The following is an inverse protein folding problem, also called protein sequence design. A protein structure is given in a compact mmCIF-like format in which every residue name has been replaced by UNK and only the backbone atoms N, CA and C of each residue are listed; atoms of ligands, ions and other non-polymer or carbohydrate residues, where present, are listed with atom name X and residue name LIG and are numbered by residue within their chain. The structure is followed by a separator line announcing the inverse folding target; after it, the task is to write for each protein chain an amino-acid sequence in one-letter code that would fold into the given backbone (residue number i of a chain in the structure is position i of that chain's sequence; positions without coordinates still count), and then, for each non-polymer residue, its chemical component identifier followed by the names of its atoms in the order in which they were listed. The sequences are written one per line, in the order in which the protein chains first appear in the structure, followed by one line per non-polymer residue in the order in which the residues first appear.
data_IF_008199435367
#
_entry.id   IF_008199435367
#
_cell.length_a   1.000
_cell.length_b   1.000
_cell.length_c   1.000
_cell.angle_alpha   90.00
_cell.angle_beta   90.00
_cell.angle_gamma   90.00
#
_symmetry.space_group_name_H-M   'P 1'
#
loop_
_entity.id
_entity.type
_entity.pdbx_description
1 polymer ?
#
# COMPACT_ATOMS: atom_id res chain seq x y z
N UNK A 1 14.32 6.65 6.81
CA UNK A 1 12.93 5.92 6.56
C UNK A 1 13.93 4.99 5.48
N UNK A 2 13.57 4.08 5.05
CA UNK A 2 14.49 3.32 4.00
C UNK A 2 13.55 3.61 2.68
N UNK A 3 14.50 3.87 1.89
CA UNK A 3 14.01 3.74 0.11
C UNK A 3 13.32 2.66 0.32
N UNK A 4 12.60 2.19 0.15
CA UNK A 4 12.02 1.24 -0.42
C UNK A 4 11.45 1.53 -1.40
N UNK A 5 12.37 1.33 -2.94
CA UNK A 5 12.23 2.11 -4.10
C UNK A 5 10.52 1.20 -4.62
N UNK A 6 9.74 1.84 -5.69
CA UNK A 6 8.52 0.73 -5.19
C UNK A 6 8.55 -0.01 -6.70
N UNK A 7 9.78 -0.27 -7.38
CA UNK A 7 10.33 -1.59 -8.23
C UNK A 7 10.60 -2.41 -7.48
N UNK A 8 10.68 -2.56 -6.05
CA UNK A 8 10.54 -3.72 -4.95
C UNK A 8 9.40 -4.20 -4.56
N UNK A 9 8.56 -3.34 -4.44
CA UNK A 9 7.05 -3.43 -3.94
C UNK A 9 6.60 -4.37 -5.41
N UNK A 10 6.93 -3.52 -6.29
CA UNK A 10 5.76 -4.36 -7.87
C UNK A 10 6.59 -5.57 -8.30
N UNK A 11 7.96 -5.92 -8.18
CA UNK A 11 8.64 -7.13 -7.64
C UNK A 11 7.93 -8.31 -7.35
N UNK A 12 8.05 -7.90 -6.03
CA UNK A 12 7.15 -8.41 -4.85
C UNK A 12 5.37 -9.02 -5.09
N UNK A 13 4.54 -7.68 -5.81
CA UNK A 13 3.58 -7.89 -5.73
C UNK A 13 3.51 -8.81 -7.34
N UNK A 14 3.67 -8.57 -8.04
CA UNK A 14 3.81 -8.85 -9.49
C UNK A 14 4.29 -10.19 -9.96
N UNK A 15 5.26 -10.99 -9.30
CA UNK A 15 6.43 -11.73 -9.38
C UNK A 15 5.05 -13.12 -8.90
N UNK A 16 5.19 -14.47 -9.33
CA UNK A 16 5.53 -15.61 -8.57
C UNK A 16 5.90 -16.11 -8.06
N UNK A 17 6.47 -17.00 -7.08
CA UNK A 17 7.28 -18.60 -7.02
C UNK A 17 6.79 -19.52 -8.23
N UNK A 18 7.50 -19.18 -8.95
CA UNK A 18 7.17 -20.72 -10.49
C UNK A 18 6.74 -22.02 -9.66
N UNK A 19 7.84 -22.20 -8.56
CA UNK A 19 7.98 -23.62 -8.20
C UNK A 19 7.06 -24.16 -7.52
N UNK A 20 6.22 -22.91 -7.14
CA UNK A 20 4.80 -23.51 -6.52
C UNK A 20 3.14 -23.81 -7.27
N UNK A 21 3.54 -23.51 -8.77
CA UNK A 21 2.60 -23.77 -9.74
C UNK A 21 2.74 -25.17 -10.15
N UNK A 22 1.44 -25.54 -10.05
CA UNK A 22 1.75 -27.15 -11.32
C UNK A 22 2.09 -26.40 -12.59
N UNK A 23 3.04 -27.94 -13.42
CA UNK A 23 3.77 -28.02 -14.32
C UNK A 23 2.81 -27.51 -15.59
N UNK A 24 1.54 -27.74 -15.56
CA UNK A 24 0.13 -27.77 -16.77
C UNK A 24 -0.19 -26.49 -16.50
N UNK A 25 -0.34 -25.81 -15.57
CA UNK A 25 -0.76 -24.48 -15.25
C UNK A 25 0.17 -23.52 -15.75
N UNK A 26 1.33 -24.04 -15.15
CA UNK A 26 2.34 -22.72 -15.80
C UNK A 26 3.13 -22.53 -17.12
N UNK A 27 2.08 -23.82 -17.65
CA UNK A 27 2.42 -23.59 -19.52
C UNK A 27 1.72 -22.65 -20.24
N UNK A 28 0.13 -21.69 -19.59
CA UNK A 28 -0.94 -21.31 -19.68
C UNK A 28 -0.32 -20.27 -19.08
N UNK A 29 0.51 -19.85 -18.13
CA UNK A 29 0.46 -18.75 -17.08
C UNK A 29 1.14 -17.73 -18.19
N UNK A 30 0.74 -16.51 -18.01
CA UNK A 30 0.94 -15.31 -18.49
C UNK A 30 1.26 -14.30 -17.02
N UNK A 31 2.54 -13.78 -17.04
CA UNK A 31 3.03 -12.83 -15.99
C UNK A 31 2.41 -11.60 -16.47
N UNK A 32 1.53 -10.99 -15.67
CA UNK A 32 0.95 -9.92 -15.75
C UNK A 32 2.16 -8.48 -14.86
N UNK A 33 2.37 -7.23 -14.89
CA UNK A 33 3.00 -6.42 -15.00
C UNK A 33 2.14 -5.27 -14.43
N UNK A 34 2.65 -4.41 -13.79
CA UNK A 34 2.12 -2.92 -13.14
C UNK A 34 2.02 -2.21 -14.64
N UNK A 35 0.78 -1.89 -14.95
CA UNK A 35 0.93 -0.60 -16.22
C UNK A 35 1.36 0.91 -15.50
N UNK A 36 1.36 1.80 -16.54
CA UNK A 36 1.75 3.13 -16.44
C UNK A 36 0.47 3.49 -15.45
N UNK A 37 -0.44 3.72 -15.85
CA UNK A 37 -1.91 4.16 -15.01
C UNK A 37 -1.66 3.69 -13.69
N UNK A 38 -1.28 2.83 -13.30
CA UNK A 38 -1.27 1.60 -11.74
C UNK A 38 -0.14 2.79 -11.18
N UNK A 39 0.72 2.50 -11.64
CA UNK A 39 2.00 3.28 -11.31
C UNK A 39 1.22 4.56 -11.07
N UNK A 40 1.14 5.41 -11.50
CA UNK A 40 1.07 7.09 -11.37
C UNK A 40 -0.37 6.79 -10.09
N UNK A 41 -1.59 5.85 -10.60
CA UNK A 41 -2.28 6.43 -9.28
C UNK A 41 -1.57 5.78 -7.69
N UNK A 42 -0.56 4.97 -7.45
CA UNK A 42 0.11 4.22 -6.66
C UNK A 42 0.88 5.85 -5.71
N UNK A 43 1.64 6.20 -6.84
CA UNK A 43 2.26 7.14 -6.02
C UNK A 43 1.52 8.50 -6.16
N UNK A 44 0.63 8.91 -6.90
CA UNK A 44 -0.01 10.10 -6.31
C UNK A 44 -0.56 9.93 -4.81
N UNK A 45 -1.29 8.22 -5.16
CA UNK A 45 -2.35 8.06 -3.55
C UNK A 45 -0.76 8.01 -2.56
N UNK A 46 0.03 7.84 -2.05
CA UNK A 46 1.22 7.77 -1.35
C UNK A 46 1.71 9.15 -1.00
N UNK A 47 1.46 10.25 -2.18
CA UNK A 47 1.86 11.53 -2.09
C UNK A 47 0.56 11.95 -1.22
N UNK A 48 -0.53 11.63 -1.39
CA UNK A 48 -1.69 12.60 -1.56
C UNK A 48 -1.73 12.22 0.10
N UNK A 49 -1.53 10.69 0.78
CA UNK A 49 -2.13 10.37 2.51
C UNK A 49 -0.64 10.55 3.00
N UNK A 50 0.42 11.11 2.33
CA UNK A 50 1.82 11.69 3.07
C UNK A 50 1.45 12.81 2.95
N UNK A 51 0.10 13.59 2.72
CA UNK A 51 0.16 14.84 2.91
C UNK A 51 -0.15 15.80 4.21
N UNK A 52 1.25 16.96 4.82
CA UNK A 52 1.44 16.74 6.21
C UNK A 52 0.21 17.49 6.51
N UNK A 53 -0.31 19.08 5.97
CA UNK A 53 -1.52 19.26 6.00
C UNK A 53 -3.32 18.12 6.86
N UNK A 54 -2.83 16.77 6.16
CA UNK A 54 -4.35 15.87 6.42
C UNK A 54 -3.54 15.25 7.91
N UNK A 55 -2.72 14.99 7.90
CA UNK A 55 -1.52 14.62 8.92
C UNK A 55 -2.03 15.68 10.59
N UNK A 56 -1.94 16.38 10.00
CA UNK A 56 -1.87 18.07 11.26
C UNK A 56 -3.59 17.82 11.67
N UNK A 57 -4.25 18.24 10.91
CA UNK A 57 -5.63 18.00 10.49
C UNK A 57 -6.13 17.16 11.61
N UNK A 58 -5.54 15.44 11.07
CA UNK A 58 -5.98 14.25 11.83
C UNK A 58 -5.44 14.27 13.18
N UNK A 59 -4.29 15.05 13.57
CA UNK A 59 -3.72 15.36 15.11
C UNK A 59 -4.99 15.64 15.52
N UNK A 60 -5.25 17.20 14.76
CA UNK A 60 -6.47 18.57 15.58
C UNK A 60 -7.30 17.47 16.34
N UNK A 61 -8.20 17.24 15.25
CA UNK A 61 -9.10 16.77 15.46
C UNK A 61 -8.98 14.96 16.37
N UNK A 62 -8.17 14.30 16.40
CA UNK A 62 -8.22 13.07 17.59
C UNK A 62 -7.89 14.03 18.36
N UNK A 63 -7.01 14.97 18.56
CA UNK A 63 -6.36 15.65 20.22
C UNK A 63 -7.96 16.48 20.66
N UNK A 64 -8.86 17.15 20.08
CA UNK A 64 -10.17 17.67 20.05
C UNK A 64 -10.90 16.42 20.91
N UNK A 65 -10.97 14.87 19.56
CA UNK A 65 -12.10 14.21 20.14
C UNK A 65 -11.40 13.25 21.51
N UNK A 66 -10.54 13.30 21.56
CA UNK A 66 -10.15 12.53 22.85
C UNK A 66 -10.32 12.99 24.44
N UNK A 67 -10.77 14.42 24.07
CA UNK A 67 -11.44 14.77 25.58
C UNK A 67 -13.01 14.69 25.85
N UNK A 68 -13.51 14.17 24.39
CA UNK A 68 -15.04 13.97 24.84
C UNK A 68 -14.91 12.45 24.60
N UNK A 69 -13.92 11.44 24.34
CA UNK A 69 -14.79 10.51 23.80
C UNK A 69 -13.07 9.29 23.74
N UNK A 70 -12.95 7.94 24.38
CA UNK A 70 -11.72 7.54 24.34
C UNK A 70 -11.24 6.76 23.39
N UNK A 71 -10.33 6.65 22.96
CA UNK A 71 -9.85 5.47 21.47
C UNK A 71 -10.33 4.34 22.11
N UNK A 72 -11.02 3.86 21.40
CA UNK A 72 -11.40 2.54 21.80
C UNK A 72 -10.30 1.50 20.49
N UNK A 73 -8.67 0.88 21.22
CA UNK A 73 -8.16 0.21 20.49
C UNK A 73 -9.15 -0.64 19.57
N UNK A 74 -8.50 -1.17 18.35
CA UNK A 74 -9.14 -2.70 18.04
C UNK A 74 -8.54 -3.60 18.30
N UNK A 75 -7.51 -3.79 19.25
CA UNK A 75 -7.25 -4.83 20.25
C UNK A 75 -7.15 -4.77 21.55
N UNK A 76 -7.69 -3.51 22.19
CA UNK A 76 -7.94 -3.21 23.82
C UNK A 76 -6.55 -2.68 23.91
#
# INVERSE_FOLDING_TARGET
MANVTYESLYFYWYTIDSSQVNPDLKKSFLQFYVDEETEEFVNQSANKSSWIFTQVWHCLVTAILNIFMTRTSING
#
